data_IF_858603280645
#
_entry.id   IF_858603280645
#
_cell.length_a   1.000
_cell.length_b   1.000
_cell.length_c   1.000
_cell.angle_alpha   90.00
_cell.angle_beta   90.00
_cell.angle_gamma   90.00
#
_symmetry.space_group_name_H-M   'P 1'
#
loop_
_entity.id
_entity.type
_entity.pdbx_description
1 polymer ?
#
# COMPACT_ATOMS: atom_id res chain seq x y z
N UNK A 1 -9.39 6.11 34.20
CA UNK A 1 -8.77 7.83 33.88
C UNK A 1 -10.26 7.87 33.99
N UNK A 2 -10.46 9.59 33.86
CA UNK A 2 -11.42 10.81 34.21
C UNK A 2 -12.12 10.82 32.55
N UNK A 3 -13.17 10.86 32.22
CA UNK A 3 -13.40 11.06 31.05
C UNK A 3 -13.19 12.51 30.40
N UNK A 4 -12.53 13.25 31.34
CA UNK A 4 -11.67 14.54 29.97
C UNK A 4 -10.36 14.29 29.80
N UNK A 5 -9.89 13.29 30.69
CA UNK A 5 -8.44 13.05 29.83
C UNK A 5 -8.71 11.63 28.58
N UNK A 6 -9.55 11.02 28.96
CA UNK A 6 -10.10 10.23 27.55
C UNK A 6 -10.46 11.00 26.95
N UNK A 7 -10.90 12.09 26.53
CA UNK A 7 -11.63 13.12 25.49
C UNK A 7 -10.34 13.93 24.89
N UNK A 8 -9.53 14.29 25.70
CA UNK A 8 -8.11 14.76 25.15
C UNK A 8 -7.20 13.88 24.51
N UNK A 9 -7.43 12.78 25.03
CA UNK A 9 -6.33 11.54 24.62
C UNK A 9 -7.19 11.26 22.94
N UNK A 10 -8.22 11.67 22.69
CA UNK A 10 -9.03 11.43 21.79
C UNK A 10 -8.72 12.23 20.42
N UNK A 11 -9.15 13.25 21.07
CA UNK A 11 -8.81 14.84 20.22
C UNK A 11 -7.57 14.78 19.74
N UNK A 12 -6.50 14.18 21.02
CA UNK A 12 -4.90 14.69 20.82
C UNK A 12 -4.26 13.66 19.57
N UNK A 13 -4.85 12.65 19.63
CA UNK A 13 -4.85 11.67 18.50
C UNK A 13 -4.99 11.88 17.30
N UNK A 14 -6.38 12.38 17.47
CA UNK A 14 -7.27 12.34 16.06
C UNK A 14 -5.93 13.96 15.40
N UNK A 15 -5.26 14.73 16.05
CA UNK A 15 -4.54 16.03 15.97
C UNK A 15 -3.40 15.21 14.71
N UNK A 16 -2.42 14.41 15.62
CA UNK A 16 -2.08 13.77 15.20
C UNK A 16 -1.32 12.50 14.27
N UNK A 17 -2.64 11.73 14.43
CA UNK A 17 -3.32 11.69 13.14
C UNK A 17 -3.56 12.22 11.54
N UNK A 18 -3.83 13.25 11.76
CA UNK A 18 -4.34 14.31 10.88
C UNK A 18 -2.59 14.66 10.09
N UNK A 19 -1.80 15.05 11.37
CA UNK A 19 -0.68 15.75 10.69
C UNK A 19 0.32 14.86 10.31
N UNK A 20 0.08 13.33 10.87
CA UNK A 20 0.94 11.97 10.30
C UNK A 20 1.05 12.01 8.44
N UNK A 21 -0.75 12.09 8.42
CA UNK A 21 -1.17 11.40 7.13
C UNK A 21 -0.98 12.61 5.96
N UNK A 22 -0.98 13.43 6.67
CA UNK A 22 -0.59 14.62 5.58
C UNK A 22 0.59 15.30 4.94
N UNK A 23 1.52 14.14 5.23
CA UNK A 23 2.96 13.97 5.27
C UNK A 23 3.59 13.07 4.23
N UNK A 24 2.43 12.13 4.18
CA UNK A 24 2.55 10.98 3.26
C UNK A 24 2.99 11.07 1.52
N UNK A 25 3.84 10.43 0.82
CA UNK A 25 3.94 10.83 -0.52
C UNK A 25 2.98 10.14 -0.94
N UNK A 26 2.94 10.68 -2.44
CA UNK A 26 1.50 9.78 -3.18
C UNK A 26 2.01 8.74 -3.21
N UNK A 27 2.63 7.89 -3.42
CA UNK A 27 3.36 6.59 -3.86
C UNK A 27 2.91 6.06 -2.48
N UNK A 28 3.01 6.11 -1.60
CA UNK A 28 2.46 4.76 -0.01
C UNK A 28 1.19 5.48 0.06
N UNK A 29 0.41 6.30 -0.28
CA UNK A 29 -1.21 6.19 -0.25
C UNK A 29 -1.77 4.41 -0.22
N UNK A 30 -1.90 3.72 -0.91
CA UNK A 30 -2.31 2.49 -1.00
C UNK A 30 -1.37 1.71 -0.19
N UNK A 31 -0.49 1.42 0.00
CA UNK A 31 0.02 1.22 1.36
C UNK A 31 -0.25 1.52 2.39
N UNK A 32 -0.02 2.70 2.62
CA UNK A 32 -0.56 3.10 4.11
C UNK A 32 -2.12 2.89 3.89
N UNK A 33 -2.82 2.57 2.78
CA UNK A 33 -4.26 2.49 3.46
C UNK A 33 -4.57 1.02 3.27
N UNK A 34 -3.49 -0.14 3.09
CA UNK A 34 -3.67 -1.23 3.72
C UNK A 34 -3.22 -1.39 4.99
N UNK A 35 -2.10 -0.53 5.16
CA UNK A 35 -1.22 -0.48 6.77
C UNK A 35 -2.43 -0.19 8.04
N UNK A 36 -3.17 0.78 8.01
CA UNK A 36 -4.40 1.41 8.29
C UNK A 36 -5.62 0.33 8.51
N UNK A 37 -5.66 -0.30 7.11
CA UNK A 37 -7.03 -1.52 7.41
C UNK A 37 -6.50 -2.80 8.66
N UNK A 38 -5.12 -3.35 8.89
CA UNK A 38 -4.02 -3.86 9.48
C UNK A 38 -3.98 -3.52 10.87
N UNK A 39 -4.20 -2.09 11.34
CA UNK A 39 -4.19 -1.64 12.38
C UNK A 39 -5.16 -1.53 13.23
N UNK A 40 -6.52 -0.93 12.41
CA UNK A 40 -7.69 -1.34 13.15
C UNK A 40 -8.26 -2.59 13.70
N UNK A 41 -7.81 -3.46 13.48
CA UNK A 41 -7.48 -5.07 13.92
C UNK A 41 -7.28 -5.04 15.28
N UNK A 42 -6.84 -3.89 15.93
CA UNK A 42 -7.01 -3.84 17.31
C UNK A 42 -8.16 -4.17 17.73
N UNK A 43 -9.35 -4.06 17.59
CA UNK A 43 -10.80 -4.71 17.66
C UNK A 43 -10.73 -6.26 18.88
N UNK A 44 -9.53 -6.55 17.90
CA UNK A 44 -8.71 -8.51 18.52
C UNK A 44 -8.78 -8.66 19.70
N UNK A 45 -7.75 -7.16 20.58
CA UNK A 45 -7.55 -6.61 21.67
C UNK A 45 -8.75 -6.66 22.74
N UNK A 46 -9.64 -6.09 22.03
CA UNK A 46 -10.78 -5.83 22.56
C UNK A 46 -11.76 -7.23 22.86
N UNK A 47 -11.83 -8.26 21.86
CA UNK A 47 -12.51 -9.31 22.31
C UNK A 47 -11.32 -10.37 23.23
N UNK A 48 -10.48 -9.96 22.86
CA UNK A 48 -9.59 -10.81 23.68
C UNK A 48 -9.93 -10.72 25.77
N UNK A 49 -9.56 -9.31 26.09
CA UNK A 49 -9.83 -8.75 27.02
C UNK A 49 -11.48 -9.23 27.85
N UNK A 50 -12.61 -8.85 26.61
CA UNK A 50 -13.73 -9.07 26.97
C UNK A 50 -14.09 -10.90 27.00
N UNK A 51 -13.66 -11.65 26.36
CA UNK A 51 -14.01 -12.96 26.68
C UNK A 51 -13.87 -13.75 27.96
N UNK A 52 -12.65 -13.14 28.75
CA UNK A 52 -12.32 -13.90 30.01
C UNK A 52 -13.42 -13.24 31.08
N UNK A 53 -14.35 -12.19 30.82
CA UNK A 53 -15.21 -11.52 31.43
C UNK A 53 -16.55 -11.85 31.02
N UNK A 54 -16.37 -12.57 30.10
CA UNK A 54 -17.87 -13.39 29.25
C UNK A 54 -18.18 -14.67 30.35
N UNK A 55 -19.75 -14.74 30.37
CA UNK A 55 -20.04 -15.90 31.14
C UNK A 55 -21.59 -16.38 30.55
N UNK A 56 -22.27 -15.76 29.67
CA UNK A 56 -22.86 -16.36 28.55
C UNK A 56 -22.48 -17.51 27.30
N UNK A 57 -22.83 -18.58 27.27
CA UNK A 57 -22.49 -19.56 26.03
C UNK A 57 -22.68 -18.62 24.54
N UNK A 58 -23.80 -17.50 24.23
CA UNK A 58 -23.21 -17.00 22.87
C UNK A 58 -22.46 -15.82 23.04
N UNK A 59 -22.13 -15.41 24.36
CA UNK A 59 -21.32 -14.28 24.49
C UNK A 59 -19.78 -14.77 23.87
N UNK A 60 -19.56 -16.01 24.28
CA UNK A 60 -18.30 -16.68 24.26
C UNK A 60 -18.31 -17.07 22.52
N UNK A 61 -19.44 -17.51 21.99
CA UNK A 61 -19.51 -17.66 20.32
C UNK A 61 -18.90 -16.56 19.70
N UNK A 62 -19.94 -15.44 20.49
CA UNK A 62 -19.82 -14.49 19.45
C UNK A 62 -18.52 -13.43 19.61
N UNK A 63 -17.61 -14.00 20.69
CA UNK A 63 -16.22 -13.10 21.39
C UNK A 63 -15.48 -13.97 19.99
N UNK A 64 -15.31 -15.49 20.12
CA UNK A 64 -14.50 -16.17 19.25
C UNK A 64 -14.50 -16.25 18.08
N UNK A 65 -15.78 -16.01 17.33
CA UNK A 65 -16.12 -15.21 16.12
C UNK A 65 -14.99 -13.72 16.14
N UNK A 66 -15.40 -12.69 16.91
CA UNK A 66 -14.65 -11.64 17.09
C UNK A 66 -12.94 -11.44 16.72
N UNK A 67 -13.02 -12.39 17.42
CA UNK A 67 -11.49 -13.06 17.92
C UNK A 67 -10.66 -13.45 16.59
N UNK A 68 -11.54 -14.31 15.54
CA UNK A 68 -11.22 -14.83 14.63
C UNK A 68 -11.25 -13.78 13.58
N UNK A 69 -12.07 -13.04 13.75
CA UNK A 69 -12.72 -12.03 12.19
C UNK A 69 -10.96 -11.12 12.52
N UNK A 70 -10.98 -10.31 13.98
CA UNK A 70 -9.74 -9.64 14.50
C UNK A 70 -8.25 -9.94 14.11
N UNK A 71 -8.23 -11.33 13.94
CA UNK A 71 -6.86 -12.14 13.42
C UNK A 71 -6.39 -12.25 12.20
N UNK A 72 -7.45 -12.10 11.52
CA UNK A 72 -7.78 -12.53 10.25
C UNK A 72 -7.24 -11.16 9.65
N UNK A 73 -7.78 -10.09 10.02
CA UNK A 73 -7.79 -8.60 9.51
C UNK A 73 -6.18 -8.81 9.97
N UNK A 74 -5.81 -8.28 11.76
CA UNK A 74 -4.14 -7.81 11.21
C UNK A 74 -3.33 -8.76 10.70
N UNK A 75 -3.66 -10.26 10.16
CA UNK A 75 -2.62 -11.43 9.89
C UNK A 75 -2.66 -10.71 8.32
N UNK A 76 -3.75 -10.99 7.43
CA UNK A 76 -3.65 -10.08 6.00
C UNK A 76 -3.58 -8.56 5.57
N UNK A 77 -4.07 -7.76 6.31
CA UNK A 77 -3.49 -6.50 6.42
C UNK A 77 -1.85 -6.68 6.78
N UNK A 78 -1.48 -7.23 7.51
CA UNK A 78 0.07 -6.98 7.79
C UNK A 78 0.88 -7.37 6.38
N UNK A 79 0.43 -9.18 5.94
CA UNK A 79 0.96 -9.36 5.07
C UNK A 79 0.43 -9.06 3.39
N UNK A 80 -0.22 -8.17 3.51
CA UNK A 80 -0.55 -7.15 2.10
C UNK A 80 0.03 -6.23 2.03
N UNK A 81 0.41 -5.50 3.45
CA UNK A 81 1.42 -4.19 3.58
C UNK A 81 2.26 -4.44 3.17
N UNK A 82 2.75 -5.44 3.55
CA UNK A 82 4.51 -5.86 3.26
C UNK A 82 4.84 -6.65 1.97
N UNK A 83 4.09 -7.20 1.42
CA UNK A 83 4.21 -7.09 -0.37
C UNK A 83 4.11 -5.89 -0.57
N UNK A 84 3.28 -5.14 -0.43
CA UNK A 84 3.26 -3.39 -1.08
C UNK A 84 4.64 -3.07 -0.91
N UNK A 85 4.91 -2.31 0.31
CA UNK A 85 6.22 -2.36 0.80
C UNK A 85 7.21 -2.68 0.05
N UNK A 86 7.35 -3.89 -0.22
CA UNK A 86 8.28 -4.92 -0.87
C UNK A 86 8.65 -4.14 -2.21
N UNK A 87 7.53 -3.59 -2.95
CA UNK A 87 7.55 -3.29 -4.45
C UNK A 87 8.55 -1.53 -4.76
N UNK A 88 9.33 -1.19 -3.44
CA UNK A 88 9.93 0.21 -3.02
C UNK A 88 11.31 -0.56 -2.72
N UNK A 89 11.76 -2.01 -2.80
CA UNK A 89 12.91 -2.37 -2.90
C UNK A 89 13.99 -2.66 -3.79
N UNK A 90 15.43 -1.48 -3.98
CA UNK A 90 15.83 -1.63 -5.14
C UNK A 90 15.91 -3.58 -5.41
N UNK A 91 15.57 -3.74 -6.97
CA UNK A 91 16.34 -4.53 -7.06
C UNK A 91 17.76 -5.21 -7.11
N UNK A 92 18.30 -6.58 -6.62
CA UNK A 92 20.08 -5.82 -6.94
C UNK A 92 20.60 -6.11 -8.00
N UNK A 93 21.04 -5.10 -8.62
CA UNK A 93 21.49 -4.92 -10.15
C UNK A 93 22.25 -6.16 -10.64
N UNK A 94 21.57 -6.90 -11.43
CA UNK A 94 22.56 -8.03 -12.56
C UNK A 94 23.68 -7.33 -12.62
N UNK A 95 24.93 -8.01 -11.40
CA UNK A 95 26.34 -7.81 -11.65
C UNK A 95 26.67 -7.98 -13.02
N UNK A 96 26.90 -6.74 -13.51
CA UNK A 96 27.67 -7.36 -14.60
C UNK A 96 28.44 -8.15 -15.23
N UNK A 97 28.29 -9.28 -15.73
CA UNK A 97 29.36 -10.13 -15.76
C UNK A 97 30.31 -8.90 -16.92
N UNK A 98 31.35 -9.18 -16.84
CA UNK A 98 32.81 -8.41 -17.49
C UNK A 98 32.15 -9.06 -18.98
N UNK A 99 32.32 -8.23 -20.03
CA UNK A 99 32.23 -8.28 -21.43
C UNK A 99 33.47 -8.57 -21.89
N UNK A 100 34.23 -9.72 -22.44
CA UNK A 100 35.23 -9.66 -22.97
C UNK A 100 35.65 -8.91 -24.25
N UNK A 101 36.59 -8.02 -24.20
CA UNK A 101 37.28 -6.90 -25.08
C UNK A 101 36.97 -7.65 -26.83
N UNK A 102 36.80 -6.02 -27.62
CA UNK A 102 36.65 -6.52 -28.72
C UNK A 102 38.02 -6.61 -29.74
N UNK A 103 37.82 -8.28 -30.32
CA UNK A 103 38.59 -8.47 -31.12
C UNK A 103 38.39 -7.54 -32.79
N UNK A 104 39.28 -7.04 -33.32
CA UNK A 104 38.79 -5.92 -34.78
C UNK A 104 38.80 -6.83 -35.64
N UNK A 105 37.98 -5.99 -36.89
CA UNK A 105 38.35 -6.13 -38.29
C UNK A 105 36.72 -6.36 -38.75
N UNK A 106 35.98 -5.80 -39.83
CA UNK A 106 36.93 -4.87 -41.16
C UNK A 106 35.37 -4.77 -42.01
N UNK A 107 35.94 -3.43 -42.34
CA UNK A 107 35.35 -2.23 -43.24
C UNK A 107 34.06 -2.49 -44.31
N UNK A 108 32.72 -1.51 -44.51
CA UNK A 108 31.72 -1.80 -45.46
C UNK A 108 30.44 -1.65 -44.63
N UNK A 109 29.32 -1.25 -44.99
CA UNK A 109 29.07 -0.58 -46.35
C UNK A 109 28.19 0.69 -45.38
N UNK A 110 27.64 1.66 -46.54
CA UNK A 110 27.25 2.63 -46.01
C UNK A 110 25.46 2.25 -46.04
N UNK A 111 24.78 2.81 -45.22
CA UNK A 111 22.96 2.59 -44.93
C UNK A 111 22.53 4.03 -44.00
N UNK A 112 22.78 5.20 -43.83
CA UNK A 112 21.98 5.52 -43.28
C UNK A 112 20.30 5.95 -43.54
N UNK A 113 19.13 6.37 -43.13
CA UNK A 113 18.41 5.66 -41.37
C UNK A 113 17.16 5.61 -42.04
N UNK A 114 16.92 4.20 -41.26
CA UNK A 114 15.18 4.61 -41.14
C UNK A 114 14.58 5.00 -40.15
N UNK A 115 13.97 6.38 -39.31
CA UNK A 115 13.74 6.94 -38.17
C UNK A 115 12.32 6.29 -38.50
N UNK A 116 11.91 5.36 -37.46
CA UNK A 116 10.07 4.89 -37.27
C UNK A 116 9.89 5.90 -36.86
N UNK A 117 8.54 6.22 -37.51
CA UNK A 117 7.60 7.28 -37.16
C UNK A 117 7.07 6.83 -35.60
N UNK A 118 7.17 7.70 -34.53
CA UNK A 118 6.86 7.80 -33.22
C UNK A 118 4.94 7.91 -33.88
N UNK A 119 4.17 6.80 -33.11
CA UNK A 119 2.86 6.88 -33.77
C UNK A 119 1.87 8.07 -33.18
N UNK A 120 1.51 9.10 -33.38
CA UNK A 120 0.68 10.43 -33.17
C UNK A 120 -0.56 10.05 -31.65
N UNK A 121 0.27 10.44 -30.58
CA UNK A 121 -0.79 10.52 -29.70
C UNK A 121 -2.26 10.50 -29.88
N UNK A 122 -3.32 10.02 -29.64
CA UNK A 122 -4.62 10.09 -29.89
C UNK A 122 -5.29 11.45 -28.84
N UNK A 123 -6.18 11.97 -30.52
CA UNK A 123 -6.91 13.19 -29.90
C UNK A 123 -7.97 12.87 -28.56
N UNK A 124 -7.47 14.05 -27.71
CA UNK A 124 -8.35 13.74 -26.29
C UNK A 124 -9.55 13.40 -26.15
N UNK A 125 -10.25 12.59 -26.13
CA UNK A 125 -11.86 12.34 -26.12
C UNK A 125 -12.54 13.30 -25.10
N UNK A 126 -13.27 13.97 -25.85
CA UNK A 126 -14.36 14.90 -25.46
C UNK A 126 -14.60 16.48 -26.37
N UNK A 127 -14.20 16.25 -27.38
CA UNK A 127 -14.47 17.57 -28.17
C UNK A 127 -15.37 16.88 -29.23
N UNK A 128 -16.93 16.66 -28.85
CA UNK A 128 -18.03 16.82 -29.54
C UNK A 128 -18.92 17.39 -28.98
N UNK A 129 -19.27 18.59 -29.53
CA UNK A 129 -21.00 19.36 -29.77
C UNK A 129 -21.48 20.56 -28.75
N UNK A 130 -20.91 21.50 -29.53
CA UNK A 130 -21.53 22.41 -29.12
C UNK A 130 -23.03 22.98 -30.06
N UNK A 131 -23.67 23.47 -29.49
CA UNK A 131 -24.90 23.43 -30.25
C UNK A 131 -26.46 23.83 -29.81
N UNK A 132 -26.90 25.01 -29.14
CA UNK A 132 -27.73 25.64 -28.45
C UNK A 132 -28.22 25.26 -27.02
#
# INVERSE_FOLDING_TARGET
MSTITEIAILVLAAFVGFEVISKVPNTLHTPLMSGTNAIHGIVLLGGLLTIAASSGVLEKVLLVIAIMFGTINIVGGFLVTDRMLGMFKKKPEPTAEAEPEPEGGTAGEAGGPKAEAEPEPDPPAGAEGGGQ
#
